data_IF_394964820745
#
_entry.id   IF_394964820745
#
_cell.length_a   1.000
_cell.length_b   1.000
_cell.length_c   1.000
_cell.angle_alpha   90.00
_cell.angle_beta   90.00
_cell.angle_gamma   90.00
#
_symmetry.space_group_name_H-M   'P 1'
#
loop_
_entity.id
_entity.type
_entity.pdbx_description
1 polymer ?
#
# COMPACT_ATOMS: atom_id res chain seq x y z
N UNK A 1 -25.92 30.90 -9.74
CA UNK A 1 -25.42 30.35 -8.29
C UNK A 1 -24.15 30.09 -8.62
N UNK A 2 -22.93 30.51 -7.54
CA UNK A 2 -21.91 30.17 -7.15
C UNK A 2 -21.84 28.78 -6.51
N UNK A 3 -20.96 27.45 -6.83
CA UNK A 3 -21.14 26.70 -6.39
C UNK A 3 -20.71 26.66 -4.48
N UNK A 4 -21.11 25.76 -3.87
CA UNK A 4 -21.18 26.02 -2.47
C UNK A 4 -19.77 25.35 -2.10
N UNK A 5 -18.83 25.31 -0.54
CA UNK A 5 -18.32 25.15 -0.41
C UNK A 5 -17.84 23.33 -0.20
N UNK A 6 -19.23 22.97 0.18
CA UNK A 6 -19.42 21.58 0.03
C UNK A 6 -19.23 20.86 -1.21
N UNK A 7 -19.89 21.66 -2.51
CA UNK A 7 -20.23 20.97 -4.01
C UNK A 7 -18.49 21.16 -4.53
N UNK A 8 -17.33 22.32 -3.90
CA UNK A 8 -16.04 22.42 -4.52
C UNK A 8 -15.22 21.09 -3.61
N UNK A 9 -15.34 21.28 -2.19
CA UNK A 9 -14.69 19.98 -1.70
C UNK A 9 -15.31 18.38 -2.11
N UNK A 10 -16.37 18.13 -2.49
CA UNK A 10 -16.99 16.84 -3.00
C UNK A 10 -16.31 16.94 -4.47
N UNK A 11 -16.24 17.88 -5.32
CA UNK A 11 -15.05 17.60 -6.76
C UNK A 11 -14.16 17.78 -6.40
N UNK A 12 -13.12 18.31 -5.81
CA UNK A 12 -11.94 18.27 -5.43
C UNK A 12 -11.45 16.88 -4.43
N UNK A 13 -11.83 16.54 -3.73
CA UNK A 13 -12.09 15.02 -3.20
C UNK A 13 -12.04 13.59 -4.28
N UNK A 14 -12.74 14.10 -5.27
CA UNK A 14 -13.13 13.12 -6.41
C UNK A 14 -11.69 13.07 -7.42
N UNK A 15 -11.51 14.37 -7.75
CA UNK A 15 -10.21 14.34 -8.28
C UNK A 15 -9.32 13.79 -7.60
N UNK A 16 -8.34 14.43 -6.49
CA UNK A 16 -8.13 13.24 -5.56
C UNK A 16 -7.67 12.20 -5.64
N UNK A 17 -8.94 11.26 -5.78
CA UNK A 17 -9.25 9.83 -5.64
C UNK A 17 -8.92 10.02 -7.06
N UNK A 18 -8.65 10.32 -7.80
CA UNK A 18 -8.58 9.60 -9.67
C UNK A 18 -6.88 9.96 -9.78
N UNK A 19 -6.11 11.13 -9.28
CA UNK A 19 -5.40 11.15 -8.90
C UNK A 19 -3.79 10.03 -9.85
N UNK A 20 -2.86 9.82 -10.53
CA UNK A 20 -2.45 9.01 -11.39
C UNK A 20 -1.41 9.08 -9.67
N UNK A 21 -0.62 7.60 -10.02
CA UNK A 21 0.39 6.71 -8.79
C UNK A 21 1.39 8.24 -9.31
N UNK A 22 1.94 8.83 -8.12
CA UNK A 22 3.17 9.73 -7.72
C UNK A 22 2.85 11.13 -8.43
N UNK A 23 1.37 11.24 -8.62
CA UNK A 23 1.30 12.63 -9.28
C UNK A 23 0.18 13.39 -8.02
N UNK A 24 -0.19 12.89 -6.74
CA UNK A 24 -1.46 12.95 -6.13
C UNK A 24 -0.95 14.84 -5.56
N UNK A 25 0.55 14.94 -5.54
CA UNK A 25 1.40 16.43 -4.83
C UNK A 25 0.36 17.56 -5.83
N UNK A 26 0.65 17.05 -7.36
CA UNK A 26 0.64 17.86 -7.97
C UNK A 26 -0.44 17.88 -8.13
N UNK A 27 -1.61 17.14 -8.47
CA UNK A 27 -3.19 16.95 -8.51
C UNK A 27 -3.72 17.81 -7.16
N UNK A 28 -3.24 17.92 -6.17
CA UNK A 28 -3.49 18.28 -4.75
C UNK A 28 -3.52 19.91 -4.59
N UNK A 29 -2.06 20.22 -5.68
CA UNK A 29 -1.92 22.02 -5.87
C UNK A 29 -2.64 22.51 -7.03
N UNK A 30 -2.86 21.41 -7.44
CA UNK A 30 -3.81 22.28 -8.77
C UNK A 30 -5.45 22.60 -8.56
N UNK A 31 -5.65 21.35 -6.99
CA UNK A 31 -7.38 21.71 -6.50
C UNK A 31 -7.35 22.98 -5.44
N UNK A 32 -6.33 23.37 -5.46
CA UNK A 32 -6.26 23.93 -4.18
C UNK A 32 -7.03 26.00 -4.79
N UNK A 33 -6.61 26.11 -5.86
CA UNK A 33 -7.32 27.54 -6.51
C UNK A 33 -9.21 27.24 -6.56
N UNK A 34 -9.23 25.84 -6.43
CA UNK A 34 -10.60 25.91 -6.82
C UNK A 34 -11.46 25.82 -5.68
N UNK A 35 -10.90 25.30 -4.78
CA UNK A 35 -11.73 24.92 -3.36
C UNK A 35 -11.51 26.38 -2.90
N UNK A 36 -10.28 27.51 -2.50
CA UNK A 36 -10.11 28.15 -1.57
C UNK A 36 -9.00 28.39 -0.52
N UNK A 37 -9.46 28.36 0.82
CA UNK A 37 -9.41 28.31 2.05
C UNK A 37 -8.17 27.48 2.45
N UNK A 38 -7.03 27.35 2.63
CA UNK A 38 -6.09 25.88 3.03
C UNK A 38 -6.57 24.92 4.10
N UNK A 39 -6.84 26.16 5.25
CA UNK A 39 -7.34 25.31 6.57
C UNK A 39 -9.00 24.26 5.99
N UNK A 40 -9.65 24.71 5.01
CA UNK A 40 -11.14 23.85 4.86
C UNK A 40 -10.40 22.76 4.24
N UNK A 41 -9.28 22.95 2.90
CA UNK A 41 -8.43 22.07 2.03
C UNK A 41 -8.13 21.23 2.92
N UNK A 42 -7.75 20.79 3.68
CA UNK A 42 -6.80 20.07 4.92
C UNK A 42 -7.80 19.45 5.48
N UNK A 43 -8.95 19.85 6.20
CA UNK A 43 -10.10 18.97 7.14
C UNK A 43 -10.42 18.44 6.17
N UNK A 44 -11.52 19.44 4.78
CA UNK A 44 -12.04 18.64 3.85
C UNK A 44 -11.52 17.43 3.09
N UNK A 45 -10.27 17.79 2.68
CA UNK A 45 -9.61 16.71 1.34
C UNK A 45 -9.02 15.09 2.32
N UNK A 46 -8.95 15.64 4.00
CA UNK A 46 -8.36 14.54 4.39
C UNK A 46 -8.85 13.12 4.38
N UNK A 47 -10.88 13.02 4.32
CA UNK A 47 -10.84 11.60 4.07
C UNK A 47 -10.81 11.04 2.84
N UNK A 48 -10.75 12.10 1.46
CA UNK A 48 -9.81 11.86 0.42
C UNK A 48 -8.50 11.00 0.09
N UNK A 49 -7.94 11.99 0.51
CA UNK A 49 -6.19 11.54 0.95
C UNK A 49 -6.01 10.55 1.37
N UNK A 50 -6.91 10.49 2.47
CA UNK A 50 -6.68 9.20 3.40
C UNK A 50 -6.94 7.85 2.69
N UNK A 51 -8.36 7.58 1.70
CA UNK A 51 -8.80 6.54 0.69
C UNK A 51 -7.75 6.38 -0.01
N UNK A 52 -7.11 7.65 -1.23
CA UNK A 52 -6.50 7.31 -1.97
C UNK A 52 -4.79 6.95 -1.46
N UNK A 53 -4.43 6.88 0.03
CA UNK A 53 -3.20 6.47 0.86
C UNK A 53 -3.22 5.06 0.71
N UNK A 54 -4.46 4.56 0.95
CA UNK A 54 -4.70 3.28 1.53
C UNK A 54 -5.12 2.39 -0.14
N UNK A 55 -5.65 3.06 -0.52
CA UNK A 55 -5.79 2.48 -1.93
C UNK A 55 -4.91 2.03 -2.80
N UNK A 56 -3.57 3.02 -2.55
CA UNK A 56 -2.47 3.01 -3.25
C UNK A 56 -1.08 2.74 -2.61
N UNK A 57 -1.42 1.81 -2.10
CA UNK A 57 -0.53 1.58 -0.60
C UNK A 57 0.93 2.04 -0.80
N UNK A 58 0.54 3.28 -0.17
CA UNK A 58 1.64 4.52 0.27
C UNK A 58 2.74 3.54 0.83
N UNK A 59 4.02 4.06 0.61
CA UNK A 59 5.17 3.68 1.35
C UNK A 59 5.16 4.86 2.12
N UNK A 60 5.72 4.21 3.94
CA UNK A 60 6.35 5.12 4.64
C UNK A 60 7.87 4.73 5.43
N UNK A 61 8.60 5.20 5.49
CA UNK A 61 9.83 5.18 6.47
C UNK A 61 9.71 5.41 7.77
N UNK A 62 10.10 4.30 8.66
CA UNK A 62 9.91 3.78 9.61
C UNK A 62 10.94 3.74 10.44
N UNK A 63 10.91 4.14 11.92
CA UNK A 63 12.61 4.48 12.46
C UNK A 63 13.04 2.98 12.45
N UNK A 64 14.32 2.73 12.41
CA UNK A 64 14.98 0.89 12.53
C UNK A 64 14.87 0.05 11.28
N UNK A 65 13.69 0.56 10.56
CA UNK A 65 13.09 -0.64 9.73
C UNK A 65 14.31 -0.64 8.37
N UNK A 66 14.21 -1.71 7.86
CA UNK A 66 15.17 -2.16 6.70
C UNK A 66 14.29 -1.39 5.54
N UNK A 67 13.09 -1.51 5.38
CA UNK A 67 12.00 -1.70 4.15
C UNK A 67 11.51 -0.47 4.86
N UNK A 68 10.64 0.43 3.67
CA UNK A 68 9.50 0.88 4.34
C UNK A 68 8.29 0.00 4.47
N UNK A 69 7.72 0.59 5.20
CA UNK A 69 5.69 0.10 5.73
C UNK A 69 4.83 0.70 5.12
N UNK A 70 4.11 -0.52 4.53
CA UNK A 70 2.81 -0.26 3.95
C UNK A 70 1.98 0.49 3.91
N UNK A 71 0.87 1.36 3.85
CA UNK A 71 -0.42 1.50 4.31
C UNK A 71 -1.34 1.03 2.84
N UNK A 72 -1.98 0.07 3.74
CA UNK A 72 -2.95 -0.67 3.58
C UNK A 72 -4.16 -1.40 4.29
N UNK A 73 -5.56 -1.66 3.86
CA UNK A 73 -6.39 -2.12 4.53
C UNK A 73 -6.27 -3.21 5.49
N UNK A 74 -4.81 -4.40 5.48
CA UNK A 74 -4.41 -5.35 6.06
C UNK A 74 -3.21 -5.11 7.05
N UNK A 75 -2.85 -3.60 6.81
CA UNK A 75 -2.17 -3.03 8.08
C UNK A 75 -2.75 -2.56 9.56
N UNK A 76 -4.21 -2.06 8.80
CA UNK A 76 -4.81 -1.26 9.79
C UNK A 76 -5.33 -2.14 10.95
N UNK A 77 -4.99 -1.04 12.58
CA UNK A 77 -5.29 -1.59 13.51
C UNK A 77 -6.56 -0.68 13.93
N UNK A 78 -7.36 -1.13 14.44
CA UNK A 78 -8.77 0.13 14.72
C UNK A 78 -8.48 -0.77 16.76
N UNK A 79 -7.97 0.44 17.08
CA UNK A 79 -7.87 0.15 18.71
C UNK A 79 -9.71 0.71 19.14
N UNK A 80 -10.23 1.16 20.42
CA UNK A 80 -11.36 1.33 21.16
C UNK A 80 -11.59 2.89 21.02
N UNK A 81 -10.14 3.29 20.71
CA UNK A 81 -10.26 4.96 20.39
C UNK A 81 -10.11 5.54 19.49
N UNK A 82 -10.65 6.65 18.37
CA UNK A 82 -11.05 7.12 17.59
C UNK A 82 -9.59 7.43 16.39
N UNK A 83 -8.48 6.48 17.29
CA UNK A 83 -7.21 6.58 16.32
C UNK A 83 -6.87 5.63 15.71
N UNK A 84 -6.91 5.60 14.21
CA UNK A 84 -6.24 4.50 13.59
C UNK A 84 -5.11 4.30 13.42
N UNK A 85 -4.46 2.66 13.98
CA UNK A 85 -2.72 2.57 13.66
C UNK A 85 -2.84 2.17 12.28
N UNK A 86 -1.50 1.79 12.04
CA UNK A 86 -0.95 1.15 11.28
C UNK A 86 0.07 -0.24 11.79
N UNK A 87 0.04 -1.29 11.61
CA UNK A 87 0.75 -2.11 11.98
C UNK A 87 1.88 -2.73 10.97
N UNK A 88 3.24 -3.05 11.09
CA UNK A 88 3.89 -3.24 10.19
C UNK A 88 4.60 -4.57 11.17
N UNK A 89 3.99 -5.66 10.50
CA UNK A 89 4.72 -6.78 10.93
C UNK A 89 6.19 -7.29 11.10
N UNK A 90 6.57 -6.60 10.40
CA UNK A 90 8.40 -6.95 9.82
C UNK A 90 9.18 -6.10 10.67
N UNK A 91 9.04 -4.93 10.82
CA UNK A 91 9.82 -4.19 12.17
C UNK A 91 9.11 -4.17 13.59
N UNK A 92 8.08 -5.27 13.77
CA UNK A 92 7.13 -5.28 14.65
C UNK A 92 7.14 -3.98 15.18
N UNK A 93 6.37 -3.08 15.14
CA UNK A 93 5.99 -1.61 15.46
C UNK A 93 4.46 -1.11 14.66
N UNK A 94 3.74 -0.53 15.56
CA UNK A 94 2.60 0.05 15.23
C UNK A 94 2.95 1.87 15.05
N UNK A 95 2.02 2.31 14.55
CA UNK A 95 2.31 3.61 14.35
C UNK A 95 0.61 4.71 13.73
N UNK A 96 0.88 6.06 14.24
CA UNK A 96 0.02 6.75 13.93
C UNK A 96 0.23 7.31 12.18
N UNK A 97 -0.48 6.84 11.01
CA UNK A 97 0.27 7.92 9.85
C UNK A 97 -0.29 9.11 9.22
N UNK A 98 0.29 10.15 9.35
CA UNK A 98 -0.44 11.51 8.79
C UNK A 98 -0.73 11.40 7.51
N UNK A 99 -1.65 11.38 7.10
CA UNK A 99 -2.23 11.25 5.58
C UNK A 99 -1.81 12.28 4.71
N UNK A 100 -1.56 13.52 5.13
CA UNK A 100 -1.55 14.85 5.00
C UNK A 100 0.30 14.54 4.63
N UNK A 101 0.91 14.75 5.51
CA UNK A 101 2.33 14.65 5.86
C UNK A 101 3.05 13.51 4.82
N UNK A 102 2.31 12.11 4.91
CA UNK A 102 2.45 11.22 4.66
C UNK A 102 3.74 10.60 5.31
N UNK A 103 3.90 10.60 6.74
CA UNK A 103 5.06 10.59 7.30
C UNK A 103 3.84 9.67 8.68
N UNK A 104 4.84 8.89 9.67
CA UNK A 104 4.39 7.70 10.86
C UNK A 104 5.28 8.81 11.58
N UNK A 105 3.70 8.50 12.93
CA UNK A 105 3.81 9.12 13.95
C UNK A 105 3.58 8.15 15.08
N UNK A 106 4.21 8.61 16.72
CA UNK A 106 3.73 7.66 17.82
C UNK A 106 4.49 6.09 17.30
N UNK A 107 5.50 6.14 16.98
CA UNK A 107 6.09 5.00 17.16
C UNK A 107 5.87 3.96 18.59
N UNK A 108 5.26 2.51 18.44
CA UNK A 108 5.40 1.87 19.55
C UNK A 108 5.78 0.39 19.16
N UNK A 109 6.51 -0.61 19.97
CA UNK A 109 6.66 -2.10 19.68
C UNK A 109 5.34 -2.58 19.36
N UNK A 110 5.07 -3.83 19.28
CA UNK A 110 4.08 -4.64 18.61
C UNK A 110 4.89 -5.78 18.89
N UNK A 111 3.72 -7.19 19.38
CA UNK A 111 4.08 -7.97 19.83
C UNK A 111 3.10 -9.04 18.85
N UNK A 112 3.28 -10.12 18.35
CA UNK A 112 2.22 -11.21 17.65
C UNK A 112 1.02 -11.67 18.62
N UNK A 113 0.17 -11.96 18.73
CA UNK A 113 -0.66 -12.77 20.02
C UNK A 113 0.03 -14.52 20.03
N UNK A 114 -0.18 -14.63 18.64
CA UNK A 114 -0.18 -15.84 17.99
C UNK A 114 1.26 -16.39 17.60
N UNK A 115 1.97 -17.24 18.21
CA UNK A 115 3.53 -18.09 17.82
C UNK A 115 3.16 -18.80 16.75
N UNK A 116 2.52 -19.84 16.73
CA UNK A 116 2.03 -20.45 15.62
C UNK A 116 1.32 -19.77 14.07
N UNK A 117 0.77 -19.04 14.33
CA UNK A 117 -0.12 -17.84 12.65
C UNK A 117 1.35 -17.23 12.34
N UNK A 118 2.38 -16.57 13.00
CA UNK A 118 3.56 -15.25 13.26
C UNK A 118 4.41 -16.43 11.89
N UNK A 119 4.63 -18.39 12.84
CA UNK A 119 5.54 -19.08 12.12
C UNK A 119 5.02 -19.00 10.58
N UNK A 120 4.08 -19.08 10.38
CA UNK A 120 3.48 -19.54 8.74
C UNK A 120 3.51 -18.21 7.89
N UNK A 121 3.12 -16.83 8.75
CA UNK A 121 3.38 -15.50 7.80
C UNK A 121 4.98 -15.45 7.62
N UNK A 122 5.62 -15.67 8.36
CA UNK A 122 7.54 -15.91 8.26
C UNK A 122 7.99 -16.78 7.31
N UNK A 123 7.18 -17.60 7.31
CA UNK A 123 7.33 -18.51 5.90
C UNK A 123 6.77 -18.26 5.09
N UNK A 124 5.48 -17.46 4.72
CA UNK A 124 5.26 -16.67 3.29
C UNK A 124 6.16 -15.72 3.17
N UNK A 125 6.24 -14.69 4.20
CA UNK A 125 7.17 -13.45 4.02
C UNK A 125 8.52 -13.72 3.36
N UNK A 126 9.16 -14.62 3.61
CA UNK A 126 10.49 -15.19 2.64
C UNK A 126 10.25 -15.57 1.46
N UNK A 127 9.29 -16.47 1.36
CA UNK A 127 9.07 -17.13 -0.11
C UNK A 127 8.46 -15.69 -1.56
N UNK A 128 7.35 -14.73 -0.21
CA UNK A 128 7.51 -13.86 -1.03
C UNK A 128 8.61 -13.19 -1.39
N UNK A 129 9.23 -13.06 -0.33
CA UNK A 129 10.99 -11.61 -0.73
C UNK A 129 11.37 -12.54 -1.69
N UNK A 130 11.77 -13.57 -1.68
CA UNK A 130 12.53 -13.93 -3.25
C UNK A 130 12.02 -13.93 -4.46
N UNK A 131 10.25 -13.88 -4.63
CA UNK A 131 9.45 -13.79 -5.63
C UNK A 131 9.84 -12.51 -5.91
N UNK A 132 9.58 -11.08 -5.18
CA UNK A 132 9.31 -9.80 -5.45
C UNK A 132 10.65 -9.40 -5.76
N UNK A 133 12.02 -10.14 -5.10
CA UNK A 133 13.04 -9.49 -5.58
C UNK A 133 13.50 -9.86 -7.11
N UNK A 134 12.63 -11.08 -7.80
CA UNK A 134 13.36 -11.28 -8.51
C UNK A 134 12.61 -11.02 -9.88
N UNK A 135 11.13 -10.48 -9.80
CA UNK A 135 10.27 -10.16 -10.24
C UNK A 135 10.05 -8.63 -10.28
N UNK A 136 10.10 -7.94 -9.42
CA UNK A 136 9.53 -6.46 -8.93
C UNK A 136 11.30 -5.37 -8.91
N UNK A 137 11.59 -4.65 -9.84
CA UNK A 137 12.52 -4.28 -9.57
C UNK A 137 12.42 -2.98 -8.15
N UNK A 138 12.71 -3.29 -7.26
CA UNK A 138 12.03 -2.11 -5.90
C UNK A 138 11.19 -2.34 -5.70
N UNK A 139 10.15 -3.57 -5.95
CA UNK A 139 8.76 -3.99 -4.98
C UNK A 139 8.86 -3.83 -4.01
N UNK A 140 8.18 -3.42 -2.72
CA UNK A 140 7.73 -4.16 -1.47
C UNK A 140 6.54 -4.98 -1.35
N UNK A 141 6.70 -5.53 -0.61
CA UNK A 141 5.79 -6.35 -0.20
C UNK A 141 5.46 -6.47 1.67
N UNK A 142 4.21 -6.84 1.70
CA UNK A 142 3.87 -6.83 3.53
C UNK A 142 2.97 -8.12 3.56
N UNK A 143 3.02 -9.29 4.35
CA UNK A 143 2.05 -10.23 4.79
C UNK A 143 1.64 -10.06 5.98
N UNK A 144 0.45 -9.83 6.77
CA UNK A 144 -0.58 -9.85 7.45
C UNK A 144 -1.53 -11.40 7.73
N UNK A 145 -1.85 -11.09 9.45
CA UNK A 145 -2.89 -12.14 9.55
C UNK A 145 -3.89 -11.62 9.51
N UNK A 146 -5.12 -12.67 8.87
CA UNK A 146 -6.74 -11.50 8.90
C UNK A 146 -6.89 -11.01 10.46
N UNK A 147 -6.44 -12.41 11.34
CA UNK A 147 -7.00 -13.10 12.75
C UNK A 147 -6.66 -11.39 13.13
N UNK A 148 -7.46 -10.30 13.15
CA UNK A 148 -7.31 -9.40 14.40
C UNK A 148 -8.36 -9.38 15.31
N UNK A 149 -8.05 -9.87 16.26
CA UNK A 149 -8.96 -9.64 17.57
C UNK A 149 -7.90 -8.26 18.48
N UNK A 150 -8.55 -7.32 18.62
CA UNK A 150 -8.00 -6.05 19.27
C UNK A 150 -7.25 -6.76 20.64
N UNK A 151 -6.19 -5.70 20.78
CA UNK A 151 -5.71 -6.63 21.95
C UNK A 151 -6.30 -6.15 23.83
N UNK A 152 -6.48 -7.11 23.64
CA UNK A 152 -6.90 -7.03 25.25
C UNK A 152 -5.91 -7.11 26.34
N UNK A 153 -5.05 -5.65 26.19
CA UNK A 153 -4.12 -5.34 27.64
C UNK A 153 -4.31 -4.07 27.96
N UNK A 154 -4.92 -3.56 28.89
CA UNK A 154 -5.10 -2.70 29.63
C UNK A 154 -6.29 -2.58 30.57
N UNK A 155 -6.59 -3.75 31.25
CA UNK A 155 -7.70 -3.92 32.69
C UNK A 155 -6.68 -3.53 33.37
N UNK A 156 -6.76 -2.24 33.89
CA UNK A 156 -6.55 -2.29 35.68
C UNK A 156 -7.53 -1.02 36.11
N UNK A 157 -8.67 -1.53 36.33
CA UNK A 157 -10.09 -0.82 37.11
C UNK A 157 -9.48 0.69 37.79
N UNK A 158 -9.31 1.48 37.31
CA UNK A 158 -9.38 3.06 37.98
C UNK A 158 -10.81 3.54 38.68
N UNK A 159 -10.43 3.00 40.20
CA UNK A 159 -11.64 3.52 41.21
C UNK A 159 -12.44 4.91 40.39
N UNK A 160 -13.49 4.64 40.70
CA UNK A 160 -14.59 5.53 40.74
C UNK A 160 -14.22 6.33 41.95
N UNK A 161 -14.07 8.26 41.38
CA UNK A 161 -14.01 9.41 42.50
C UNK A 161 -14.68 10.27 42.04
N UNK A 162 -16.21 10.68 42.78
CA UNK A 162 -17.43 11.90 41.94
C UNK A 162 -16.62 13.04 42.48
N UNK A 163 -16.68 13.80 41.61
CA UNK A 163 -17.02 15.04 41.46
C UNK A 163 -18.02 16.02 42.04
N UNK A 164 -18.65 16.27 43.03
CA UNK A 164 -19.08 17.53 43.17
C UNK A 164 -18.98 18.62 42.81
N UNK A 165 -19.86 19.50 42.55
CA UNK A 165 -20.11 21.06 41.99
C UNK A 165 -19.97 21.96 43.36
N UNK A 166 -18.63 22.79 42.92
CA UNK A 166 -19.00 24.06 43.40
C UNK A 166 -18.06 25.03 42.65
N UNK A 167 -19.03 26.51 42.29
CA UNK A 167 -18.19 27.38 41.62
C UNK A 167 -18.40 28.85 43.14
N UNK A 168 -18.16 30.51 42.48
CA UNK A 168 -16.51 30.37 42.25
C UNK A 168 -16.18 31.58 43.47
N UNK A 169 -14.92 32.05 43.39
CA UNK A 169 -15.39 33.39 44.23
C UNK A 169 -13.48 33.93 44.03
N UNK A 170 -13.75 35.04 42.57
CA UNK A 170 -13.04 36.68 43.04
C UNK A 170 -11.87 36.90 43.40
N UNK A 171 -11.14 37.42 42.25
CA UNK A 171 -9.43 38.39 42.05
C UNK A 171 -9.58 38.98 42.95
N UNK A 172 -8.58 39.72 43.32
CA UNK A 172 -7.89 40.55 42.25
C UNK A 172 -6.37 41.14 42.48
N UNK A 173 -5.57 41.38 41.16
CA UNK A 173 -4.59 42.30 40.78
C UNK A 173 -3.23 42.10 41.95
N UNK A 174 -2.22 42.64 40.75
CA UNK A 174 -1.44 43.41 40.85
C UNK A 174 0.09 43.11 39.99
N UNK A 175 0.34 44.54 39.41
CA UNK A 175 0.98 44.69 38.29
C UNK A 175 2.70 44.34 38.68
N UNK A 176 3.83 44.09 37.78
CA UNK A 176 5.02 45.18 38.01
C UNK A 176 6.05 44.73 36.62
N UNK A 177 6.37 45.31 35.70
CA UNK A 177 7.49 45.35 34.88
C UNK A 177 8.65 44.69 34.44
N UNK A 178 8.78 44.93 33.45
CA UNK A 178 10.26 45.50 32.29
C UNK A 178 11.43 44.91 32.80
N UNK A 179 12.33 44.81 31.34
CA UNK A 179 13.45 45.04 30.68
C UNK A 179 14.03 43.28 30.27
N UNK A 180 15.00 43.16 29.62
CA UNK A 180 15.36 44.32 28.70
C UNK A 180 16.03 43.36 27.45
N UNK A 181 16.16 43.62 26.36
CA UNK A 181 16.85 43.85 25.10
C UNK A 181 17.78 42.21 24.64
N UNK A 182 17.48 42.16 23.31
CA UNK A 182 18.67 41.39 22.54
C UNK A 182 19.36 40.62 22.64
N UNK A 183 19.19 39.61 21.16
CA UNK A 183 20.31 40.20 20.55
C UNK A 183 19.65 39.29 19.27
N UNK A 184 20.53 39.81 17.83
CA UNK A 184 20.11 38.71 16.81
C UNK A 184 21.02 37.28 16.05
N UNK A 185 20.23 36.88 15.08
CA UNK A 185 21.13 35.92 14.12
C UNK A 185 22.30 35.58 13.93
N UNK A 186 22.20 35.07 12.87
CA UNK A 186 22.23 33.53 12.47
C UNK A 186 22.98 32.68 11.78
N UNK A 187 22.65 31.70 11.84
CA UNK A 187 23.25 30.92 10.45
C UNK A 187 24.59 29.69 10.47
N UNK A 188 24.93 28.56 9.85
CA UNK A 188 25.88 27.75 9.28
C UNK A 188 25.08 26.85 8.31
N UNK A 189 25.63 27.23 6.80
CA UNK A 189 25.56 25.87 5.94
C UNK A 189 26.14 24.49 5.97
N UNK A 190 26.04 22.94 5.85
CA UNK A 190 26.86 22.91 4.47
C UNK A 190 26.47 21.07 4.56
N UNK A 191 26.01 21.02 3.04
CA UNK A 191 26.70 19.87 2.41
C UNK A 191 26.00 18.72 3.07
N UNK A 192 25.36 17.60 1.83
CA UNK A 192 25.54 16.34 2.00
C UNK A 192 27.54 16.14 1.82
N UNK A 193 27.59 14.36 2.35
CA UNK A 193 28.27 14.01 1.85
C UNK A 193 28.38 12.38 2.59
N UNK A 194 28.13 11.81 1.23
CA UNK A 194 28.05 10.24 1.33
C UNK A 194 29.40 9.45 1.97
N UNK A 195 29.36 8.18 2.39
CA UNK A 195 29.89 7.15 2.06
C UNK A 195 29.64 5.94 2.06
N UNK A 196 29.45 5.19 0.47
CA UNK A 196 29.82 4.11 0.31
C UNK A 196 30.90 3.71 1.42
N UNK A 197 30.96 1.95 1.62
CA UNK A 197 32.26 1.07 2.26
C UNK A 197 31.28 -0.13 1.85
N UNK A 198 32.67 -0.62 1.23
CA UNK A 198 32.54 -2.41 -0.23
C UNK A 198 32.61 -3.37 1.13
N UNK A 199 31.98 -4.44 0.84
CA UNK A 199 32.15 -6.20 0.86
C UNK A 199 33.36 -6.30 0.84
N UNK A 200 33.98 -7.15 1.48
CA UNK A 200 34.77 -8.29 1.10
C UNK A 200 34.81 -9.61 1.83
N UNK A 201 35.06 -10.75 1.74
CA UNK A 201 34.75 -12.04 2.16
C UNK A 201 35.53 -12.88 2.28
N UNK A 202 35.09 -14.26 2.99
CA UNK A 202 35.52 -15.27 3.13
C UNK A 202 36.17 -15.63 4.63
N UNK A 203 35.94 -16.85 5.31
CA UNK A 203 36.01 -18.15 4.53
C UNK A 203 36.39 -19.12 5.98
N UNK A 204 35.82 -20.43 5.87
CA UNK A 204 36.01 -21.69 6.54
C UNK A 204 36.78 -22.12 8.15
N UNK A 205 36.29 -22.78 8.82
CA UNK A 205 35.85 -24.31 8.69
C UNK A 205 35.37 -25.20 10.26
N UNK A 206 35.23 -26.69 9.54
CA UNK A 206 34.77 -28.11 10.74
C UNK A 206 35.49 -28.29 11.88
N UNK A 207 34.30 -29.07 12.61
CA UNK A 207 34.94 -30.01 12.96
C UNK A 207 33.86 -30.99 13.52
N UNK A 208 33.83 -32.12 13.37
CA UNK A 208 32.59 -33.63 14.00
C UNK A 208 33.14 -33.68 15.12
N UNK A 209 32.31 -34.42 16.43
CA UNK A 209 32.40 -35.90 17.12
C UNK A 209 30.96 -36.24 17.28
N UNK A 210 30.81 -37.53 17.64
CA UNK A 210 29.88 -38.45 17.45
C UNK A 210 30.02 -38.48 19.45
N UNK A 211 28.35 -39.31 19.86
CA UNK A 211 28.31 -40.20 20.38
C UNK A 211 27.03 -40.45 21.39
N UNK A 212 26.50 -41.64 21.58
CA UNK A 212 25.16 -42.39 22.11
C UNK A 212 24.89 -42.56 23.08
N UNK A 213 23.64 -42.50 23.39
CA UNK A 213 22.66 -43.22 24.16
C UNK A 213 22.61 -43.22 25.84
N UNK A 214 21.41 -43.18 26.47
CA UNK A 214 20.38 -44.27 26.86
C UNK A 214 20.03 -44.23 28.55
N UNK A 215 18.87 -43.42 28.73
CA UNK A 215 18.47 -43.74 29.85
C UNK A 215 18.29 -43.32 31.20
N UNK A 216 17.02 -42.78 31.44
CA UNK A 216 16.29 -43.46 32.43
C UNK A 216 14.13 -43.04 32.65
N UNK A 217 13.61 -43.89 32.68
CA UNK A 217 12.36 -43.52 33.23
C UNK A 217 11.80 -42.92 34.65
N UNK A 218 10.96 -41.75 34.75
CA UNK A 218 9.84 -42.26 35.74
C UNK A 218 8.65 -41.62 35.63
N UNK A 219 7.67 -42.35 35.83
CA UNK A 219 6.39 -42.42 36.17
C UNK A 219 5.79 -41.99 36.84
N UNK A 220 5.11 -40.49 36.80
CA UNK A 220 3.97 -39.84 37.54
C UNK A 220 2.72 -39.30 36.44
N UNK A 221 1.42 -40.07 37.57
CA UNK A 221 0.16 -40.21 36.73
C UNK A 221 -1.04 -38.78 36.99
N UNK A 222 -1.03 -38.33 35.88
CA UNK A 222 -2.90 -38.18 35.76
C UNK A 222 -3.07 -36.39 36.12
N UNK A 223 -3.78 -35.69 35.25
CA UNK A 223 -5.61 -36.28 34.77
C UNK A 223 -5.30 -36.27 32.81
N UNK A 224 -6.52 -36.85 32.50
CA UNK A 224 -6.75 -36.51 30.85
C UNK A 224 -6.56 -35.17 30.45
N UNK A 225 -5.78 -35.09 29.20
CA UNK A 225 -5.85 -34.44 28.19
C UNK A 225 -7.11 -34.03 27.93
N UNK A 226 -7.60 -33.20 28.10
CA UNK A 226 -9.13 -32.66 27.05
C UNK A 226 -8.30 -32.21 25.83
N UNK A 227 -8.98 -33.06 25.06
CA UNK A 227 -8.82 -32.69 23.93
C UNK A 227 -9.35 -31.06 23.10
N UNK A 228 -8.04 -30.22 22.84
CA UNK A 228 -8.30 -29.31 22.77
C UNK A 228 -8.30 -29.16 21.69
N UNK A 229 -9.69 -29.65 20.78
CA UNK A 229 -9.68 -29.39 19.75
C UNK A 229 -9.43 -27.95 18.95
N UNK A 230 -8.36 -28.14 18.75
CA UNK A 230 -8.04 -26.61 17.86
C UNK A 230 -9.34 -26.29 17.07
N UNK A 231 -9.85 -24.95 17.38
CA UNK A 231 -11.11 -24.16 16.49
C UNK A 231 -9.90 -24.05 15.42
N UNK A 232 -10.32 -24.74 14.06
CA UNK A 232 -9.46 -24.34 12.47
C UNK A 232 -10.14 -23.25 12.23
N UNK A 233 -10.54 -22.26 13.13
CA UNK A 233 -10.95 -21.02 12.57
C UNK A 233 -9.85 -20.36 11.71
N UNK A 234 -9.42 -20.86 10.88
CA UNK A 234 -9.14 -19.75 9.88
C UNK A 234 -7.99 -19.51 9.74
N UNK A 235 -6.22 -20.06 9.53
CA UNK A 235 -4.82 -19.32 9.08
C UNK A 235 -5.30 -18.35 7.51
N UNK A 236 -5.72 -17.49 7.71
CA UNK A 236 -5.77 -16.62 6.67
C UNK A 236 -4.88 -15.50 6.58
N UNK A 237 -4.49 -15.13 5.93
CA UNK A 237 -3.36 -14.28 5.35
C UNK A 237 -3.55 -13.14 4.09
N UNK A 238 -2.95 -11.77 4.37
CA UNK A 238 -3.15 -11.37 3.42
C UNK A 238 -1.92 -11.18 2.82
N UNK A 239 -1.61 -11.08 1.82
CA UNK A 239 -0.27 -10.75 1.02
C UNK A 239 -0.38 -9.38 -0.22
N UNK A 240 0.15 -8.11 0.14
CA UNK A 240 0.34 -6.73 -0.41
C UNK A 240 1.54 -7.04 -1.15
N UNK A 241 1.68 -6.45 -2.52
CA UNK A 241 2.83 -6.29 -3.33
C UNK A 241 2.19 -5.05 -4.08
N UNK A 242 3.78 -4.19 -3.90
CA UNK A 242 3.42 -2.48 -4.39
C UNK A 242 4.83 -3.15 -5.54
N UNK A 243 4.78 -2.09 -6.62
CA UNK A 243 5.57 -1.78 -7.45
C UNK A 243 5.60 -1.08 -8.88
N UNK A 244 6.03 0.24 -8.20
CA UNK A 244 6.52 1.65 -8.78
C UNK A 244 7.53 1.81 -9.55
N UNK A 245 6.91 2.83 -10.62
CA UNK A 245 7.90 3.39 -11.03
C UNK A 245 7.75 4.56 -11.70
N UNK A 246 8.68 5.61 -11.23
CA UNK A 246 8.43 7.25 -11.94
C UNK A 246 9.70 7.67 -12.74
N UNK A 247 9.01 8.46 -13.73
CA UNK A 247 10.33 8.92 -14.26
C UNK A 247 9.16 10.24 -14.91
N UNK A 248 8.81 11.33 -13.71
CA UNK A 248 8.35 12.63 -14.52
C UNK A 248 9.57 13.43 -15.56
N UNK A 249 10.84 13.03 -15.43
CA UNK A 249 12.09 13.89 -16.50
C UNK A 249 11.35 13.11 -18.23
N UNK A 250 10.73 11.88 -18.16
CA UNK A 250 10.30 11.53 -19.38
C UNK A 250 8.97 11.57 -19.34
N UNK A 251 7.41 12.43 -18.06
CA UNK A 251 6.56 12.33 -18.36
C UNK A 251 5.93 11.01 -18.44
N UNK A 252 6.27 9.98 -17.57
CA UNK A 252 5.69 8.91 -17.31
C UNK A 252 5.62 8.37 -16.07
N UNK A 253 4.16 7.93 -15.05
CA UNK A 253 4.46 7.29 -13.80
C UNK A 253 4.15 5.74 -14.15
N UNK A 254 4.35 4.91 -13.45
CA UNK A 254 3.40 3.46 -13.33
C UNK A 254 3.51 2.61 -12.16
N UNK A 255 2.52 2.13 -11.79
CA UNK A 255 2.21 1.23 -10.74
C UNK A 255 1.64 -0.37 -10.74
N UNK A 256 2.34 -0.82 -10.23
CA UNK A 256 1.39 -2.04 -10.28
C UNK A 256 1.22 -2.73 -8.73
N UNK A 257 -0.05 -2.81 -8.31
CA UNK A 257 -0.47 -3.11 -7.33
C UNK A 257 -1.57 -4.85 -7.40
N UNK A 258 -0.95 -5.78 -6.32
CA UNK A 258 -1.57 -7.26 -6.35
C UNK A 258 -2.19 -7.27 -4.37
N UNK A 259 -3.00 -7.62 -4.33
CA UNK A 259 -3.52 -8.37 -3.31
C UNK A 259 -3.88 -9.76 -3.36
N UNK A 260 -3.93 -10.35 -2.06
CA UNK A 260 -4.13 -12.15 -2.26
C UNK A 260 -4.58 -12.27 -0.85
N UNK A 261 -5.67 -12.47 -0.86
CA UNK A 261 -6.10 -13.45 0.48
C UNK A 261 -6.18 -14.85 0.35
N UNK A 262 -5.29 -15.23 1.31
CA UNK A 262 -4.99 -17.04 1.53
C UNK A 262 -5.69 -17.21 2.36
N UNK A 263 -6.36 -18.49 2.11
CA UNK A 263 -6.71 -19.17 2.92
C UNK A 263 -6.19 -20.61 2.98
N UNK A 264 -5.09 -20.75 3.90
CA UNK A 264 -4.26 -21.69 3.93
C UNK A 264 -5.25 -23.30 4.69
N UNK A 265 -6.61 -23.12 4.98
CA UNK A 265 -7.32 -23.89 5.29
C UNK A 265 -8.11 -24.69 4.04
N UNK A 266 -8.74 -24.19 3.50
CA UNK A 266 -9.30 -24.25 2.18
C UNK A 266 -8.52 -24.14 1.17
N UNK A 267 -6.72 -24.16 1.24
CA UNK A 267 -6.10 -23.87 0.41
C UNK A 267 -6.93 -23.11 -1.32
N UNK A 268 -7.67 -21.90 -0.91
CA UNK A 268 -7.86 -21.08 -1.39
C UNK A 268 -7.41 -19.68 -1.64
N UNK A 269 -7.16 -19.03 -2.73
CA UNK A 269 -6.29 -17.99 -3.24
C UNK A 269 -7.18 -17.03 -3.98
N UNK A 270 -7.63 -15.43 -3.83
CA UNK A 270 -8.47 -14.34 -4.57
C UNK A 270 -7.37 -13.68 -4.63
N UNK A 271 -7.53 -13.19 -5.48
CA UNK A 271 -5.83 -12.10 -6.05
C UNK A 271 -7.22 -11.27 -6.73
N UNK A 272 -6.65 -9.72 -6.04
CA UNK A 272 -6.60 -8.68 -6.74
C UNK A 272 -5.30 -7.86 -7.32
N UNK A 273 -5.20 -7.90 -8.87
CA UNK A 273 -4.11 -6.92 -9.51
C UNK A 273 -5.15 -6.06 -9.79
N UNK A 274 -4.10 -4.71 -9.65
CA UNK A 274 -4.31 -3.42 -10.10
C UNK A 274 -3.23 -3.04 -11.24
N UNK A 275 -3.23 -2.13 -12.12
CA UNK A 275 -1.89 -1.66 -12.88
C UNK A 275 -3.04 -0.58 -13.54
N UNK A 276 -1.78 0.58 -13.04
CA UNK A 276 -1.61 1.78 -13.68
C UNK A 276 -0.91 2.14 -14.55
N UNK A 277 -0.92 2.79 -15.56
CA UNK A 277 0.50 3.51 -16.53
C UNK A 277 0.15 5.27 -16.77
N UNK A 278 0.76 6.20 -16.68
CA UNK A 278 0.11 7.51 -17.00
C UNK A 278 1.52 7.78 -18.23
N UNK A 279 0.86 8.06 -19.12
CA UNK A 279 2.04 9.01 -20.14
C UNK A 279 1.56 10.52 -20.64
N UNK A 280 2.59 11.14 -20.20
CA UNK A 280 1.59 12.55 -20.73
C UNK A 280 2.68 13.92 -20.90
N UNK A 281 3.57 13.54 -22.33
CA UNK A 281 4.11 14.13 -23.14
C UNK A 281 3.39 14.22 -24.36
N UNK A 282 2.98 15.88 -24.23
CA UNK A 282 2.62 16.45 -25.40
C UNK A 282 1.16 15.91 -25.60
N UNK A 283 0.41 15.31 -24.41
CA UNK A 283 -1.03 14.70 -24.60
C UNK A 283 -1.33 14.11 -23.69
N UNK A 284 -2.42 13.31 -23.13
CA UNK A 284 -2.59 12.04 -21.61
C UNK A 284 -3.19 11.49 -21.93
N UNK A 285 -2.01 9.95 -21.96
CA UNK A 285 -2.57 8.36 -21.90
C UNK A 285 -2.65 7.60 -21.17
N UNK A 286 -3.15 7.09 -20.76
CA UNK A 286 -3.61 6.71 -19.39
C UNK A 286 -4.06 4.99 -19.50
N UNK A 287 -3.08 3.84 -18.73
CA UNK A 287 -3.83 2.61 -18.72
C UNK A 287 -4.27 2.34 -17.77
N UNK A 288 -5.83 1.73 -17.00
CA UNK A 288 -5.98 1.48 -15.76
C UNK A 288 -6.46 0.04 -16.25
N UNK A 289 -6.07 -1.08 -15.78
CA UNK A 289 -6.33 -2.26 -15.63
C UNK A 289 -6.78 -3.03 -14.48
N UNK A 290 -7.22 -3.98 -14.53
CA UNK A 290 -7.68 -4.71 -12.98
C UNK A 290 -7.76 -6.18 -13.34
N UNK A 291 -7.46 -6.89 -12.86
CA UNK A 291 -7.83 -8.98 -12.78
C UNK A 291 -8.10 -9.54 -11.42
N UNK A 292 -9.44 -9.86 -11.41
CA UNK A 292 -9.21 -10.29 -10.58
C UNK A 292 -8.98 -12.57 -10.45
N UNK A 293 -8.23 -12.79 -10.22
CA UNK A 293 -7.78 -14.34 -10.81
C UNK A 293 -8.67 -14.86 -9.25
N UNK A 294 -9.22 -16.01 -8.87
CA UNK A 294 -9.40 -16.95 -7.96
C UNK A 294 -8.16 -18.33 -8.33
N UNK A 295 -7.68 -19.05 -7.53
CA UNK A 295 -6.78 -20.10 -7.41
C UNK A 295 -7.15 -21.09 -6.57
N UNK A 296 -7.62 -22.11 -7.13
CA UNK A 296 -7.36 -23.40 -6.11
C UNK A 296 -6.56 -23.93 -6.10
N UNK A 297 -5.59 -24.36 -5.10
CA UNK A 297 -4.53 -25.42 -4.93
C UNK A 297 -4.82 -26.58 -4.36
N UNK A 298 -3.85 -27.99 -5.48
CA UNK A 298 -4.16 -29.20 -5.68
C UNK A 298 -4.37 -30.01 -3.92
N UNK A 299 -3.21 -29.66 -3.23
CA UNK A 299 -3.26 -29.75 -2.19
C UNK A 299 -3.43 -28.91 -0.52
N UNK A 300 -4.74 -29.30 0.14
CA UNK A 300 -4.64 -29.45 1.80
C UNK A 300 -3.87 -29.75 2.62
N UNK A 301 -3.38 -28.98 3.64
CA UNK A 301 -3.12 -27.53 3.97
C UNK A 301 -2.01 -27.04 2.89
N UNK A 302 -2.06 -25.41 2.71
CA UNK A 302 -1.46 -24.79 1.27
C UNK A 302 -0.03 -25.05 1.80
N UNK A 303 1.14 -24.99 1.40
CA UNK A 303 2.55 -25.13 1.82
C UNK A 303 3.07 -23.18 1.09
N UNK A 304 3.84 -22.55 1.79
CA UNK A 304 4.14 -21.07 1.31
C UNK A 304 4.55 -21.15 0.03
N UNK A 305 5.34 -22.32 -0.12
CA UNK A 305 6.27 -22.48 -1.40
C UNK A 305 5.21 -22.80 -2.66
N UNK A 306 3.91 -23.40 -2.79
CA UNK A 306 2.77 -23.79 -3.46
C UNK A 306 2.31 -22.51 -3.15
N UNK A 307 1.94 -21.39 -2.79
CA UNK A 307 1.21 -19.97 -2.55
C UNK A 307 1.80 -19.31 -3.55
N UNK A 308 3.10 -18.90 -3.48
CA UNK A 308 3.69 -18.27 -4.01
C UNK A 308 4.29 -18.72 -5.91
N UNK A 309 4.59 -20.00 -6.16
CA UNK A 309 4.19 -20.21 -7.45
C UNK A 309 3.12 -20.19 -7.86
N UNK A 310 2.02 -20.26 -7.35
CA UNK A 310 0.64 -20.09 -8.21
C UNK A 310 0.46 -18.67 -8.30
N UNK A 311 0.84 -17.74 -7.82
CA UNK A 311 0.60 -16.57 -7.61
C UNK A 311 1.37 -16.36 -8.67
N UNK A 312 2.90 -16.05 -8.99
CA UNK A 312 3.68 -16.56 -9.74
C UNK A 312 3.04 -16.57 -11.19
N UNK A 313 3.23 -17.63 -11.58
CA UNK A 313 2.49 -18.33 -12.75
C UNK A 313 1.05 -17.37 -13.26
N UNK A 314 0.40 -17.75 -12.33
CA UNK A 314 -0.96 -16.15 -12.80
C UNK A 314 -0.55 -15.03 -13.00
N UNK A 315 0.61 -14.14 -12.25
CA UNK A 315 1.07 -12.88 -12.77
C UNK A 315 1.59 -12.68 -13.87
N UNK A 316 2.63 -14.10 -14.68
CA UNK A 316 2.99 -13.82 -15.45
C UNK A 316 1.89 -14.57 -16.69
N UNK A 317 0.92 -14.89 -16.40
CA UNK A 317 -0.20 -15.22 -17.50
C UNK A 317 -0.95 -14.27 -17.87
N UNK A 318 -1.52 -13.19 -16.33
CA UNK A 318 -1.65 -11.95 -16.79
C UNK A 318 -1.04 -11.03 -17.47
N UNK A 319 0.26 -10.84 -17.04
CA UNK A 319 1.51 -9.98 -17.86
C UNK A 319 1.24 -10.29 -19.66
N UNK A 320 1.31 -11.35 -19.86
CA UNK A 320 1.76 -12.06 -21.02
C UNK A 320 0.17 -11.69 -21.91
N UNK A 321 -0.70 -12.06 -21.27
CA UNK A 321 -2.19 -11.70 -21.81
C UNK A 321 -2.35 -10.31 -22.37
N UNK A 322 -1.74 -9.19 -20.71
CA UNK A 322 -1.62 -7.73 -21.50
C UNK A 322 -1.02 -7.39 -22.52
N UNK A 323 0.38 -7.99 -22.77
CA UNK A 323 1.76 -7.95 -23.68
C UNK A 323 0.67 -8.02 -25.05
N UNK A 324 -0.13 -9.37 -25.10
CA UNK A 324 -0.76 -10.10 -26.41
C UNK A 324 -2.26 -9.15 -26.84
N UNK A 325 -2.63 -8.59 -25.61
CA UNK A 325 -3.93 -7.29 -26.09
C UNK A 325 -3.10 -6.00 -26.90
N UNK A 326 -2.58 -5.56 -26.09
CA UNK A 326 -2.23 -4.56 -26.47
C UNK A 326 -0.95 -4.73 -28.35
N UNK A 327 -0.19 -5.82 -28.80
CA UNK A 327 -0.03 -6.22 -30.00
C UNK A 327 -1.71 -6.60 -30.70
N UNK A 328 -2.21 -7.05 -30.28
CA UNK A 328 -3.91 -6.89 -30.70
C UNK A 328 -4.42 -5.43 -31.33
N UNK A 329 -4.78 -4.72 -30.40
CA UNK A 329 -4.96 -3.33 -30.11
C UNK A 329 -4.45 -2.43 -31.48
N UNK A 330 -3.17 -2.88 -31.31
CA UNK A 330 -2.40 -1.93 -32.20
C UNK A 330 -2.70 -2.36 -33.88
N UNK A 331 -2.44 -3.89 -34.43
CA UNK A 331 -2.57 -3.93 -35.33
C UNK A 331 -4.52 -3.86 -36.25
N UNK A 332 -5.16 -4.13 -35.11
CA UNK A 332 -6.00 -4.53 -35.20
C UNK A 332 -7.70 -3.97 -35.56
N UNK A 333 -7.57 -3.35 -33.80
CA UNK A 333 -8.89 -2.42 -33.43
C UNK A 333 -8.47 -0.67 -33.81
N UNK A 334 -7.59 -0.25 -33.52
CA UNK A 334 -6.99 0.98 -33.72
C UNK A 334 -7.21 1.38 -35.51
N UNK A 335 -6.66 0.23 -36.25
CA UNK A 335 -6.99 0.10 -37.56
C UNK A 335 -8.13 -0.05 -37.93
N UNK A 336 -8.94 -0.16 -37.96
CA UNK A 336 -10.88 -0.16 -37.82
C UNK A 336 -11.19 1.12 -37.65
N UNK A 337 -10.86 1.40 -36.44
CA UNK A 337 -11.32 3.30 -35.38
C UNK A 337 -11.04 3.73 -37.16
N UNK A 338 -9.38 4.04 -37.16
CA UNK A 338 -9.17 5.09 -38.42
C UNK A 338 -7.97 4.31 -38.87
N UNK A 339 -7.82 3.98 -40.58
CA UNK A 339 -7.00 3.74 -41.26
C UNK A 339 -5.86 5.16 -41.51
N UNK A 340 -4.31 4.61 -41.92
CA UNK A 340 -3.13 5.60 -41.54
C UNK A 340 -3.54 6.06 -43.08
N UNK A 341 -4.31 5.41 -44.12
CA UNK A 341 -4.71 6.14 -45.64
C UNK A 341 -5.81 5.51 -46.10
N UNK A 342 -6.44 6.43 -46.97
CA UNK A 342 -7.93 5.75 -47.23
C UNK A 342 -7.21 4.35 -48.58
N UNK A 343 -8.87 3.94 -48.78
CA UNK A 343 -9.19 2.60 -49.34
C UNK A 343 -8.03 2.52 -50.61
N UNK A 344 -7.95 3.50 -51.42
CA UNK A 344 -6.88 3.96 -52.51
C UNK A 344 -5.93 4.31 -52.31
N UNK A 345 -4.90 3.82 -50.95
CA UNK A 345 -3.60 3.83 -50.79
C UNK A 345 -2.94 5.12 -51.37
N UNK A 346 -4.05 5.99 -51.11
CA UNK A 346 -3.32 7.40 -52.01
C UNK A 346 -3.71 8.60 -50.64
N UNK A 347 -3.10 9.69 -50.67
CA UNK A 347 -3.69 10.75 -49.82
C UNK A 347 -5.15 11.21 -50.43
N UNK A 348 -5.54 12.41 -49.91
CA UNK A 348 -6.89 13.05 -50.44
C UNK A 348 -6.51 14.26 -51.39
N UNK A 349 -7.18 13.61 -52.16
CA UNK A 349 -6.73 14.65 -53.50
C UNK A 349 -8.21 16.32 -53.10
N UNK A 350 -7.88 16.78 -51.99
CA UNK A 350 -8.93 17.53 -51.87
C UNK A 350 -9.54 19.02 -53.55
N UNK A 351 -8.83 19.20 -54.11
CA UNK A 351 -8.96 19.53 -55.83
C UNK A 351 -9.93 18.77 -55.99
N UNK A 352 -10.17 17.43 -55.88
CA UNK A 352 -11.18 16.74 -57.19
C UNK A 352 -12.42 16.25 -55.77
N UNK A 353 -12.02 16.58 -54.65
CA UNK A 353 -12.83 16.42 -53.46
C UNK A 353 -14.37 17.45 -53.67
N UNK A 354 -13.82 19.08 -53.73
CA UNK A 354 -14.65 20.08 -53.77
C UNK A 354 -15.79 20.10 -55.57
N UNK A 355 -15.56 18.99 -56.46
CA UNK A 355 -16.56 19.32 -57.90
C UNK A 355 -17.19 17.79 -58.03
N UNK A 356 -16.82 16.72 -57.37
CA UNK A 356 -17.51 15.43 -57.68
C UNK A 356 -18.96 15.31 -56.44
N UNK A 357 -20.27 15.44 -57.28
CA UNK A 357 -21.23 14.71 -56.65
C UNK A 357 -21.47 13.36 -56.69
N UNK A 358 -21.22 12.83 -55.25
CA UNK A 358 -21.19 11.01 -55.43
C UNK A 358 -22.81 10.80 -55.93
N UNK A 359 -23.48 10.08 -57.28
CA UNK A 359 -24.02 9.75 -57.11
C UNK A 359 -23.91 7.80 -56.72
N UNK A 360 -25.17 7.83 -55.76
CA UNK A 360 -25.18 6.37 -55.41
C UNK A 360 -26.33 5.79 -56.42
N UNK A 361 -25.78 5.45 -57.25
CA UNK A 361 -26.64 4.62 -58.26
C UNK A 361 -26.64 3.04 -57.52
N UNK A 362 -27.48 3.05 -56.48
CA UNK A 362 -27.92 1.76 -56.12
C UNK A 362 -29.63 1.43 -57.03
N UNK A 363 -29.79 1.48 -58.09
CA UNK A 363 -30.46 0.41 -58.89
C UNK A 363 -30.13 -0.36 -59.93
#
# INVERSE_FOLDING_TARGET
MEPTLEEKLAVASELILQAPPGEVNDVFNDVRPIVGDDSEIEQGLLPALTQYNIEQFTLVELPNAKMPAMICPGARVELSSNETRYLDPRSSQTFVFDHLRLCAMDVLPFTPENEEIEKIRLELDAEAEQYVQDHFHGGIWSVFSQNKTPPESLTQPKAEKQIELSEPNTNPSAEATETGAGNMSPGENETEENLEVAIDSKSTAETVTNDECMNKEEVLNKPAEENNILDSSTAKFQLYIVGSKYNPGNYWTGRWRSVYEIDMSTAKIEGHINVNVHYYEQGNVQLATQHQPSIDLISAPANAAQVMKAIQQTESTFQNGLNAAYLNLGDNTFKQLRRALPVTKQKANWNNMRSKIVFNDEN
#
